data_IF_515236593886
#
_entry.id   IF_515236593886
#
_cell.length_a   1.000
_cell.length_b   1.000
_cell.length_c   1.000
_cell.angle_alpha   90.00
_cell.angle_beta   90.00
_cell.angle_gamma   90.00
#
_symmetry.space_group_name_H-M   'P 1'
#
loop_
_entity.id
_entity.type
_entity.pdbx_description
1 polymer ?
#
# COMPACT_ATOMS: atom_id res chain seq x y z
N UNK A 1 35.75 7.72 -6.31
CA UNK A 1 36.48 9.02 -7.71
C UNK A 1 36.49 7.50 -8.28
N UNK A 2 35.67 7.71 -9.07
CA UNK A 2 35.92 6.43 -10.74
C UNK A 2 36.51 7.33 -11.48
N UNK A 3 37.66 6.98 -12.12
CA UNK A 3 38.10 7.35 -13.51
C UNK A 3 37.53 6.09 -14.67
N UNK A 4 37.46 6.87 -16.29
CA UNK A 4 37.14 6.12 -16.86
C UNK A 4 38.20 7.34 -17.72
N UNK A 5 39.10 6.35 -18.67
CA UNK A 5 40.04 6.90 -19.73
C UNK A 5 38.94 6.76 -21.25
N UNK A 6 38.96 8.17 -21.83
CA UNK A 6 38.31 8.22 -22.92
C UNK A 6 39.64 8.08 -24.03
N UNK A 7 39.40 7.86 -25.73
CA UNK A 7 40.37 7.23 -26.43
C UNK A 7 41.28 7.52 -27.21
N UNK A 8 41.39 9.08 -26.84
CA UNK A 8 42.36 9.96 -27.00
C UNK A 8 43.10 10.46 -26.43
N UNK A 9 43.10 9.58 -25.10
CA UNK A 9 44.87 10.01 -23.92
C UNK A 9 45.19 11.14 -23.96
N UNK A 10 43.90 12.38 -23.69
CA UNK A 10 43.86 13.39 -23.28
C UNK A 10 43.45 13.23 -21.51
N UNK A 11 43.67 13.50 -20.35
CA UNK A 11 43.38 13.85 -18.90
C UNK A 11 42.58 14.83 -18.59
N UNK A 12 41.40 14.88 -19.06
CA UNK A 12 40.62 15.95 -18.60
C UNK A 12 40.14 16.08 -17.45
N UNK A 13 40.63 17.05 -16.48
CA UNK A 13 39.98 17.38 -15.15
C UNK A 13 38.41 17.93 -15.28
N UNK A 14 37.70 16.95 -14.82
CA UNK A 14 36.23 17.51 -14.55
C UNK A 14 36.11 18.31 -13.34
N UNK A 15 36.21 19.72 -13.28
CA UNK A 15 35.78 20.55 -12.12
C UNK A 15 34.06 19.90 -11.53
N UNK A 16 34.81 19.57 -10.06
CA UNK A 16 33.11 18.77 -9.22
C UNK A 16 32.69 20.25 -9.38
N UNK A 17 31.75 20.67 -9.77
CA UNK A 17 30.34 20.92 -9.08
C UNK A 17 29.95 20.84 -7.78
N UNK A 18 29.39 21.64 -6.80
CA UNK A 18 28.71 20.71 -5.50
C UNK A 18 27.65 20.60 -6.00
N UNK A 19 27.63 19.04 -5.37
CA UNK A 19 26.29 18.69 -5.72
C UNK A 19 25.48 19.12 -4.78
N UNK A 20 24.33 19.72 -5.40
CA UNK A 20 23.48 20.45 -4.25
C UNK A 20 23.49 19.37 -2.72
N UNK A 21 23.51 19.62 -1.35
CA UNK A 21 23.22 18.63 -0.78
C UNK A 21 21.49 18.07 -1.16
N UNK A 22 21.72 16.73 -0.88
CA UNK A 22 20.23 16.23 -1.05
C UNK A 22 20.03 15.76 -0.03
N UNK A 23 19.33 17.04 0.26
CA UNK A 23 18.33 16.94 1.70
C UNK A 23 17.18 15.55 1.34
N UNK A 24 17.42 14.96 2.18
CA UNK A 24 16.59 13.88 2.82
C UNK A 24 15.33 13.55 1.52
N UNK A 25 15.02 12.32 1.34
CA UNK A 25 14.29 12.00 -0.17
C UNK A 25 12.81 12.70 0.49
N UNK A 26 12.50 14.24 -0.30
CA UNK A 26 11.17 14.68 0.12
C UNK A 26 10.14 13.10 -0.70
N UNK A 27 9.45 12.79 0.65
CA UNK A 27 8.50 11.60 0.65
C UNK A 27 7.76 12.05 -0.31
N UNK A 28 7.61 11.17 -0.98
CA UNK A 28 6.57 11.64 -2.74
C UNK A 28 4.96 10.75 -2.08
N UNK A 29 4.55 11.73 -1.31
CA UNK A 29 3.48 11.81 -0.95
C UNK A 29 2.52 12.89 -1.57
N UNK A 30 1.76 11.84 -2.56
CA UNK A 30 0.84 13.14 -3.08
C UNK A 30 0.49 13.58 -2.29
N UNK A 31 -0.13 14.65 -2.37
CA UNK A 31 -0.76 15.92 -1.34
C UNK A 31 -1.98 15.72 -0.91
N UNK A 32 -2.99 14.71 -1.83
CA UNK A 32 -4.42 14.51 -1.75
C UNK A 32 -5.19 13.64 -0.42
N UNK A 33 -4.46 12.53 0.28
CA UNK A 33 -4.64 11.81 1.48
C UNK A 33 -4.30 11.61 2.29
N UNK A 34 -3.34 12.63 3.08
CA UNK A 34 -3.01 12.89 4.16
C UNK A 34 -3.64 14.42 5.25
N UNK A 35 -4.33 15.09 4.79
CA UNK A 35 -5.01 16.29 5.38
C UNK A 35 -6.45 15.83 6.15
N UNK A 36 -6.65 14.39 6.10
CA UNK A 36 -7.50 13.99 6.97
C UNK A 36 -7.49 13.27 8.14
N UNK A 37 -7.66 14.03 9.71
CA UNK A 37 -7.33 13.42 10.88
C UNK A 37 -8.01 12.05 10.82
N UNK A 38 -6.60 10.86 11.36
CA UNK A 38 -6.80 9.46 11.45
C UNK A 38 -8.52 9.20 12.25
N UNK A 39 -8.59 10.07 13.01
CA UNK A 39 -9.81 9.67 13.76
C UNK A 39 -10.98 10.12 13.31
N UNK A 40 -11.23 11.18 11.78
CA UNK A 40 -12.16 11.05 10.92
C UNK A 40 -13.20 10.35 10.44
N UNK A 41 -14.16 10.45 10.22
CA UNK A 41 -14.96 8.79 9.58
C UNK A 41 -14.61 8.90 8.16
N UNK A 42 -14.01 9.87 7.40
CA UNK A 42 -13.84 9.91 5.85
C UNK A 42 -12.33 9.48 5.92
N UNK A 43 -11.58 9.30 7.02
CA UNK A 43 -10.02 8.63 7.10
C UNK A 43 -10.43 7.49 6.25
N UNK A 44 -9.41 6.84 5.70
CA UNK A 44 -9.18 5.61 5.46
C UNK A 44 -8.64 4.54 6.37
N UNK A 45 -8.48 4.92 7.88
CA UNK A 45 -8.41 4.38 8.84
C UNK A 45 -9.44 4.12 9.50
N UNK A 46 -10.12 5.10 9.55
CA UNK A 46 -11.19 4.70 10.41
C UNK A 46 -12.21 3.41 9.95
N UNK A 47 -12.66 2.68 10.99
CA UNK A 47 -13.35 1.65 11.17
C UNK A 47 -14.90 1.54 11.80
N UNK A 48 -16.00 1.48 11.04
CA UNK A 48 -17.42 1.42 11.67
C UNK A 48 -17.54 0.63 12.33
N UNK A 49 -18.55 0.59 13.34
CA UNK A 49 -18.98 -0.54 14.29
C UNK A 49 -19.66 -1.62 13.67
N UNK A 50 -19.74 -1.96 12.49
CA UNK A 50 -20.25 -3.18 11.50
C UNK A 50 -19.12 -3.95 11.27
N UNK A 51 -17.54 -3.34 11.54
CA UNK A 51 -16.46 -4.02 10.45
C UNK A 51 -15.64 -4.88 11.87
N UNK A 52 -16.10 -6.13 11.32
CA UNK A 52 -14.97 -7.39 11.87
C UNK A 52 -14.25 -8.25 11.26
N UNK A 53 -13.31 -8.47 11.69
CA UNK A 53 -12.72 -9.82 10.94
C UNK A 53 -13.34 -10.62 10.26
N UNK A 54 -14.47 -11.20 10.51
CA UNK A 54 -15.46 -12.23 10.39
C UNK A 54 -16.43 -12.42 8.84
N UNK A 55 -16.49 -10.53 8.82
CA UNK A 55 -17.55 -10.08 7.65
C UNK A 55 -16.95 -10.53 6.65
N UNK A 56 -17.93 -10.95 5.82
CA UNK A 56 -17.57 -11.49 3.72
C UNK A 56 -18.34 -10.06 3.44
N UNK A 57 -17.65 -9.13 2.58
CA UNK A 57 -18.16 -7.72 2.36
C UNK A 57 -18.70 -8.15 0.73
N UNK A 58 -18.39 -9.30 0.02
CA UNK A 58 -19.02 -9.72 -0.88
C UNK A 58 -19.31 -10.82 -1.23
N UNK A 59 -20.28 -11.67 -2.00
CA UNK A 59 -20.93 -13.21 -1.67
C UNK A 59 -19.80 -13.77 -2.54
N UNK A 60 -19.40 -13.03 -3.93
CA UNK A 60 -18.58 -13.91 -5.18
C UNK A 60 -17.43 -14.85 -4.15
N UNK A 61 -17.34 -15.84 -4.06
CA UNK A 61 -15.74 -16.23 -3.29
C UNK A 61 -14.89 -16.73 -4.36
N UNK A 62 -13.71 -16.87 -4.52
CA UNK A 62 -12.42 -16.73 -5.65
C UNK A 62 -11.99 -17.93 -4.92
N UNK A 63 -12.58 -18.85 -6.31
CA UNK A 63 -12.39 -20.50 -6.91
C UNK A 63 -10.78 -21.16 -7.75
N UNK A 64 -10.41 -19.66 -8.10
CA UNK A 64 -9.63 -20.12 -9.40
C UNK A 64 -10.08 -19.65 -10.63
N UNK A 65 -11.20 -20.15 -10.83
CA UNK A 65 -12.24 -19.69 -12.17
C UNK A 65 -12.39 -18.33 -12.62
N UNK A 66 -12.73 -17.89 -11.35
CA UNK A 66 -13.53 -16.45 -11.60
C UNK A 66 -12.77 -15.25 -10.96
N UNK A 67 -11.33 -15.47 -10.81
CA UNK A 67 -10.77 -14.15 -10.16
C UNK A 67 -11.27 -13.10 -10.98
N UNK A 68 -11.11 -12.79 -12.12
CA UNK A 68 -11.65 -10.96 -12.83
C UNK A 68 -12.72 -10.40 -12.42
N UNK A 69 -14.40 -11.26 -11.85
CA UNK A 69 -15.52 -11.05 -11.54
C UNK A 69 -15.08 -10.65 -9.84
N UNK A 70 -14.63 -11.49 -9.22
CA UNK A 70 -14.05 -11.59 -7.95
C UNK A 70 -13.34 -10.16 -7.84
N UNK A 71 -12.39 -10.27 -8.33
CA UNK A 71 -11.57 -8.67 -8.30
C UNK A 71 -12.14 -7.46 -8.56
N UNK A 72 -13.14 -7.20 -9.19
CA UNK A 72 -14.06 -6.12 -9.45
C UNK A 72 -14.58 -5.85 -8.50
N UNK A 73 -15.50 -7.14 -8.04
CA UNK A 73 -16.59 -7.07 -6.95
C UNK A 73 -15.71 -6.54 -5.31
N UNK A 74 -14.77 -7.39 -5.11
CA UNK A 74 -13.51 -6.89 -4.31
C UNK A 74 -13.06 -5.66 -3.99
N UNK A 75 -13.45 -5.00 -4.88
CA UNK A 75 -12.31 -3.39 -5.44
C UNK A 75 -13.60 -2.60 -5.13
N UNK A 76 -14.91 -2.92 -5.67
CA UNK A 76 -16.16 -1.75 -5.67
C UNK A 76 -16.30 -1.95 -3.91
N UNK A 77 -16.62 -3.28 -3.20
CA UNK A 77 -16.59 -3.15 -1.40
C UNK A 77 -15.70 -2.33 -1.19
N UNK A 78 -14.23 -2.52 -1.40
CA UNK A 78 -13.05 -1.97 -0.70
C UNK A 78 -13.48 -0.90 -0.35
N UNK A 79 -13.41 -0.09 -2.14
CA UNK A 79 -13.70 1.53 -2.27
C UNK A 79 -14.70 1.98 -1.44
N UNK A 80 -15.99 0.98 -1.45
CA UNK A 80 -17.43 1.66 -0.95
C UNK A 80 -16.86 1.90 1.05
N UNK A 81 -16.16 1.08 1.24
CA UNK A 81 -15.92 0.82 2.42
C UNK A 81 -14.12 2.05 3.13
N UNK A 82 -14.01 2.55 1.83
CA UNK A 82 -12.65 3.61 1.91
C UNK A 82 -11.97 2.38 2.78
N UNK A 83 -11.31 2.03 1.84
CA UNK A 83 -10.08 0.77 2.04
C UNK A 83 -9.10 0.60 0.92
N UNK A 84 -9.71 1.02 -0.66
CA UNK A 84 -9.23 0.29 -1.16
C UNK A 84 -7.68 0.88 -1.62
N UNK A 85 -7.29 1.98 -0.73
CA UNK A 85 -5.31 2.78 -0.96
C UNK A 85 -5.14 1.67 -0.30
N UNK A 86 -5.40 0.70 0.78
CA UNK A 86 -4.69 -0.75 1.48
C UNK A 86 -4.32 -1.49 0.48
N UNK A 87 -4.89 -1.74 -0.72
CA UNK A 87 -4.57 -2.49 -1.74
C UNK A 87 -3.88 -2.05 -3.16
N UNK A 88 -4.23 -0.66 -3.55
CA UNK A 88 -3.42 -0.06 -4.95
C UNK A 88 -2.27 -0.01 -4.22
N UNK A 89 -2.18 0.18 -3.33
CA UNK A 89 -0.27 1.08 -2.08
C UNK A 89 -0.37 2.64 -2.58
N UNK A 90 -1.86 3.32 -2.44
CA UNK A 90 -1.82 4.44 -2.21
C UNK A 90 -1.32 4.99 -0.73
N UNK A 91 -1.76 3.94 -0.15
CA UNK A 91 -1.25 4.50 1.59
C UNK A 91 -0.15 3.36 1.60
N UNK A 92 1.20 3.82 1.91
CA UNK A 92 2.53 3.04 2.25
C UNK A 92 2.67 2.77 3.41
N UNK A 93 2.68 1.74 3.79
CA UNK A 93 3.17 0.74 4.93
C UNK A 93 4.05 1.93 5.91
N UNK A 94 3.64 2.61 6.93
CA UNK A 94 4.29 3.79 7.55
C UNK A 94 5.98 2.71 8.55
N UNK A 95 6.89 3.65 8.79
CA UNK A 95 7.97 2.56 9.80
C UNK A 95 7.26 2.14 10.66
N UNK A 96 7.72 1.48 11.71
CA UNK A 96 7.22 0.64 12.73
C UNK A 96 7.46 2.01 14.20
N UNK A 97 8.02 3.03 14.33
CA UNK A 97 8.33 3.97 15.14
C UNK A 97 7.58 5.11 14.52
N UNK A 98 6.81 4.95 13.87
CA UNK A 98 5.66 6.10 13.07
C UNK A 98 4.00 6.20 14.29
N UNK A 99 3.84 7.24 14.49
CA UNK A 99 2.57 6.60 15.17
C UNK A 99 1.21 6.33 14.92
N UNK A 100 1.25 6.52 13.39
CA UNK A 100 0.57 5.48 12.94
C UNK A 100 0.38 4.24 12.35
N UNK A 101 1.56 4.20 12.55
CA UNK A 101 1.91 2.04 12.48
C UNK A 101 0.94 1.23 13.07
N UNK A 102 0.71 1.61 14.34
CA UNK A 102 -0.53 0.95 15.01
C UNK A 102 -2.02 0.97 14.03
N UNK A 103 -2.22 1.76 13.63
CA UNK A 103 -3.73 2.14 13.53
C UNK A 103 -3.60 2.14 11.34
N UNK A 104 -2.90 1.88 11.11
CA UNK A 104 -1.95 1.31 9.79
C UNK A 104 -2.53 -0.18 9.83
N UNK A 105 -1.52 -0.88 10.74
CA UNK A 105 -1.75 -2.09 10.78
C UNK A 105 -3.23 -3.14 11.64
N UNK A 106 -3.38 -2.48 11.99
CA UNK A 106 -5.13 -2.65 12.28
C UNK A 106 -5.95 -2.68 11.36
N UNK A 107 -5.96 -1.44 10.59
CA UNK A 107 -6.59 -1.31 9.31
C UNK A 107 -6.24 -2.18 7.72
N UNK A 108 -5.06 -2.91 7.93
CA UNK A 108 -4.46 -3.89 6.74
C UNK A 108 -4.88 -5.07 7.62
N UNK A 109 -4.60 -5.57 8.81
CA UNK A 109 -5.16 -6.72 9.39
C UNK A 109 -6.69 -6.77 8.86
N UNK A 110 -7.64 -5.72 9.17
CA UNK A 110 -9.20 -6.12 8.63
C UNK A 110 -9.16 -6.49 7.15
N UNK A 111 -8.99 -5.86 6.53
CA UNK A 111 -9.18 -5.76 4.85
C UNK A 111 -8.31 -7.12 4.42
N UNK A 112 -7.27 -7.31 5.12
CA UNK A 112 -6.14 -8.89 5.06
C UNK A 112 -7.94 -9.93 5.50
N UNK A 113 -8.34 -9.74 6.27
CA UNK A 113 -9.08 -11.00 6.53
C UNK A 113 -10.46 -10.85 6.01
N UNK A 114 -10.97 -10.04 5.55
CA UNK A 114 -12.19 -9.63 4.24
C UNK A 114 -11.76 -10.39 2.86
N UNK A 115 -10.47 -9.97 2.48
CA UNK A 115 -9.96 -10.59 1.27
C UNK A 115 -9.65 -12.53 1.76
N UNK A 116 -9.77 -12.62 3.13
CA UNK A 116 -9.32 -14.10 3.33
C UNK A 116 -11.04 -14.21 3.17
N UNK A 117 -11.64 -14.23 3.67
CA UNK A 117 -13.15 -14.66 3.90
C UNK A 117 -13.57 -14.82 2.40
N UNK A 118 -12.91 -14.09 1.36
CA UNK A 118 -14.12 -14.23 0.39
C UNK A 118 -12.91 -15.17 -0.82
N UNK A 119 -12.15 -16.29 -0.50
CA UNK A 119 -11.44 -16.81 -1.30
C UNK A 119 -11.99 -18.64 -0.78
N UNK A 120 -12.04 -19.41 -1.62
CA UNK A 120 -12.08 -21.11 -1.21
C UNK A 120 -10.94 -21.49 0.09
N UNK A 121 -11.66 -22.36 0.31
CA UNK A 121 -10.86 -23.28 1.37
C UNK A 121 -9.48 -23.50 1.11
N UNK A 122 -9.50 -24.05 -0.53
CA UNK A 122 -8.44 -24.45 -1.30
C UNK A 122 -7.35 -23.44 -1.11
N UNK A 123 -7.42 -22.30 -2.37
CA UNK A 123 -6.88 -21.10 -2.13
C UNK A 123 -6.53 -20.32 -0.64
N UNK A 124 -7.44 -20.49 0.46
CA UNK A 124 -6.99 -19.69 1.47
C UNK A 124 -6.11 -20.55 2.19
N UNK A 125 -5.78 -22.02 2.23
CA UNK A 125 -4.91 -22.98 2.56
C UNK A 125 -3.71 -22.54 2.13
N UNK A 126 -3.82 -22.21 0.44
CA UNK A 126 -2.46 -22.04 -0.34
C UNK A 126 -2.13 -20.85 0.25
N UNK A 127 -2.43 -19.90 0.62
CA UNK A 127 -2.21 -18.67 1.48
C UNK A 127 -1.35 -18.71 2.67
N UNK A 128 -1.96 -19.53 3.82
CA UNK A 128 -1.25 -19.95 4.53
C UNK A 128 -0.02 -20.53 5.07
N UNK A 129 0.61 -21.38 3.79
CA UNK A 129 1.49 -22.25 3.75
C UNK A 129 2.90 -20.83 3.39
#
# INVERSE_FOLDING_TARGET
>A
AEFRVAPTGQVLQLKKTPIPEISAPETLISPGFFNISPDSIHSPFYLTNGDNPGLSIISEVLDGSNYDNWRIAMNIALDAKNKIAFIDGSIVRPSESDQYFRIWSRCNSMVKSWLLNSVSKEIYKSILR
#
